data_IF_242602636079
#
_entry.id   IF_242602636079
#
_cell.length_a   1.000
_cell.length_b   1.000
_cell.length_c   1.000
_cell.angle_alpha   90.00
_cell.angle_beta   90.00
_cell.angle_gamma   90.00
#
_symmetry.space_group_name_H-M   'P 1'
#
loop_
_entity.id
_entity.type
_entity.pdbx_description
1 polymer ?
#
# COMPACT_ATOMS: atom_id res chain seq x y z
N UNK A 1 -8.73 24.15 -0.33
CA UNK A 1 -10.30 23.44 -1.13
C UNK A 1 -9.75 23.28 -2.33
N UNK A 2 -9.91 21.44 -2.58
CA UNK A 2 -9.46 20.77 -3.57
C UNK A 2 -10.98 22.08 -4.66
N UNK A 3 -10.33 22.14 -5.73
CA UNK A 3 -11.33 22.74 -6.95
C UNK A 3 -11.89 21.39 -7.40
N UNK A 4 -13.64 21.82 -7.75
CA UNK A 4 -14.64 20.93 -7.88
C UNK A 4 -14.48 20.29 -9.39
N UNK A 5 -14.15 18.98 -10.06
CA UNK A 5 -13.99 18.94 -11.20
C UNK A 5 -15.71 18.81 -11.93
N UNK A 6 -15.12 19.44 -13.01
CA UNK A 6 -16.55 19.88 -13.52
C UNK A 6 -16.66 18.46 -14.40
N UNK A 7 -18.47 18.36 -14.38
CA UNK A 7 -19.58 17.27 -14.53
C UNK A 7 -19.10 16.25 -15.92
N UNK A 8 -18.30 17.13 -16.99
CA UNK A 8 -18.08 16.56 -17.75
C UNK A 8 -16.72 15.62 -17.28
N UNK A 9 -15.39 16.14 -16.59
CA UNK A 9 -14.32 15.16 -16.22
C UNK A 9 -14.95 14.11 -15.31
N UNK A 10 -15.60 14.38 -14.45
CA UNK A 10 -16.26 13.73 -13.69
C UNK A 10 -16.69 12.58 -14.00
N UNK A 11 -17.63 12.63 -15.06
CA UNK A 11 -17.95 11.53 -16.25
C UNK A 11 -16.88 10.50 -16.99
N UNK A 12 -15.75 11.14 -17.05
CA UNK A 12 -14.51 10.38 -17.76
C UNK A 12 -13.84 9.80 -16.73
N UNK A 13 -14.13 10.19 -15.38
CA UNK A 13 -12.99 9.33 -14.50
C UNK A 13 -13.57 8.18 -14.02
N UNK A 14 -15.34 8.60 -14.03
CA UNK A 14 -15.82 6.93 -13.73
C UNK A 14 -15.70 6.31 -14.46
N UNK A 15 -15.67 6.98 -16.22
CA UNK A 15 -15.94 5.65 -17.23
C UNK A 15 -14.29 5.43 -17.43
N UNK A 16 -13.08 5.41 -17.21
CA UNK A 16 -11.83 5.32 -17.02
C UNK A 16 -12.04 3.90 -15.85
N UNK A 17 -12.22 4.95 -14.14
CA UNK A 17 -11.93 3.75 -13.50
C UNK A 17 -12.75 2.45 -13.58
N UNK A 18 -13.72 2.66 -14.41
CA UNK A 18 -14.97 1.09 -14.74
C UNK A 18 -14.10 0.14 -15.24
N UNK A 19 -13.65 1.14 -16.51
CA UNK A 19 -13.01 0.47 -18.00
C UNK A 19 -11.21 -0.43 -17.41
N UNK A 20 -10.84 0.01 -16.27
CA UNK A 20 -9.15 0.16 -15.71
C UNK A 20 -9.77 -0.74 -14.43
N UNK A 21 -10.82 -0.81 -13.88
CA UNK A 21 -10.20 -2.07 -12.50
C UNK A 21 -9.90 -3.38 -12.64
N UNK A 22 -9.13 -3.76 -11.82
CA UNK A 22 -8.07 -4.83 -12.22
C UNK A 22 -9.50 -6.41 -12.05
N UNK A 23 -10.59 -6.48 -11.69
CA UNK A 23 -10.99 -7.51 -11.52
C UNK A 23 -12.90 -7.16 -11.23
N UNK A 24 -13.72 -7.99 -11.00
CA UNK A 24 -15.09 -8.22 -11.05
C UNK A 24 -14.84 -7.48 -9.73
N UNK A 25 -15.54 -6.90 -9.20
CA UNK A 25 -15.72 -6.25 -7.68
C UNK A 25 -16.89 -6.26 -6.60
N UNK A 26 -16.81 -6.61 -5.44
CA UNK A 26 -18.17 -6.75 -4.37
C UNK A 26 -18.55 -5.21 -4.39
N UNK A 27 -17.38 -4.08 -4.23
CA UNK A 27 -17.94 -2.80 -4.21
C UNK A 27 -16.91 -2.04 -5.34
N UNK A 28 -17.13 -0.42 -5.20
CA UNK A 28 -16.28 0.07 -6.26
C UNK A 28 -16.72 1.62 -5.90
N UNK A 29 -15.45 2.43 -5.63
CA UNK A 29 -16.20 3.70 -4.96
C UNK A 29 -15.17 4.31 -5.97
N UNK A 30 -15.38 5.65 -6.30
CA UNK A 30 -14.64 6.82 -7.59
C UNK A 30 -14.89 7.97 -6.58
N UNK A 31 -13.23 8.10 -6.40
CA UNK A 31 -13.49 9.97 -5.74
C UNK A 31 -12.35 10.64 -6.66
N UNK A 32 -12.92 11.63 -6.76
CA UNK A 32 -11.90 12.82 -7.20
C UNK A 32 -11.84 14.03 -6.05
N UNK A 33 -10.74 14.47 -5.98
CA UNK A 33 -10.25 15.88 -4.72
C UNK A 33 -11.36 15.37 -3.55
N UNK A 34 -11.26 14.55 -2.63
CA UNK A 34 -12.18 14.11 -1.63
C UNK A 34 -13.72 13.89 -2.34
N UNK A 35 -14.38 14.42 -3.38
CA UNK A 35 -15.93 13.77 -3.31
C UNK A 35 -16.13 13.09 -3.88
N UNK A 36 -17.26 12.16 -4.18
CA UNK A 36 -17.76 11.02 -4.09
C UNK A 36 -18.44 11.02 -5.22
N UNK A 37 -17.64 10.52 -6.70
CA UNK A 37 -18.35 10.42 -8.18
C UNK A 37 -19.47 9.59 -8.41
N UNK A 38 -18.59 8.26 -7.65
CA UNK A 38 -19.13 6.97 -8.16
C UNK A 38 -19.63 5.83 -6.91
N UNK A 39 -20.19 5.31 -6.83
CA UNK A 39 -20.62 3.99 -5.52
C UNK A 39 -21.63 2.48 -6.48
N UNK A 40 -21.10 1.83 -6.56
CA UNK A 40 -21.52 0.84 -6.12
C UNK A 40 -21.15 -0.71 -5.98
N UNK A 41 -22.05 -1.39 -5.29
CA UNK A 41 -21.84 -2.59 -4.24
C UNK A 41 -22.74 -3.79 -5.50
N UNK A 42 -22.42 -4.30 -6.43
CA UNK A 42 -22.67 -5.42 -7.42
C UNK A 42 -22.66 -6.38 -6.53
N UNK A 43 -21.78 -7.19 -5.99
CA UNK A 43 -21.15 -8.48 -5.31
C UNK A 43 -21.22 -8.63 -3.70
N UNK A 44 -21.60 -7.61 -3.20
CA UNK A 44 -21.43 -7.27 -1.53
C UNK A 44 -21.97 -8.41 -0.82
N UNK A 45 -21.44 -9.04 0.09
CA UNK A 45 -22.02 -10.12 0.91
C UNK A 45 -23.03 -9.88 1.77
N UNK A 46 -23.81 -10.87 2.23
CA UNK A 46 -24.91 -10.58 3.12
C UNK A 46 -24.33 -9.70 4.34
N UNK A 47 -24.64 -8.67 4.75
CA UNK A 47 -24.06 -8.47 6.40
C UNK A 47 -23.01 -7.77 6.24
N UNK A 48 -22.72 -7.08 5.22
CA UNK A 48 -20.99 -6.61 4.99
C UNK A 48 -21.96 -5.17 4.85
N UNK A 49 -20.70 -4.44 5.63
CA UNK A 49 -20.96 -3.06 5.19
C UNK A 49 -19.95 -2.38 4.06
N UNK A 50 -20.36 -1.58 3.64
CA UNK A 50 -19.32 -0.72 2.21
C UNK A 50 -19.82 0.44 1.81
N UNK A 51 -19.22 1.50 2.79
CA UNK A 51 -20.20 2.87 2.82
C UNK A 51 -19.06 3.88 2.77
N UNK A 52 -19.02 4.99 2.46
CA UNK A 52 -18.08 6.33 2.45
C UNK A 52 -18.06 6.61 3.77
N UNK A 53 -17.01 7.17 4.53
CA UNK A 53 -16.91 7.18 5.91
C UNK A 53 -17.79 8.42 6.35
N UNK A 54 -17.93 9.29 5.87
CA UNK A 54 -19.12 10.26 5.99
C UNK A 54 -20.58 9.57 5.92
N UNK A 55 -20.92 8.35 5.20
CA UNK A 55 -21.81 7.68 5.72
C UNK A 55 -21.92 7.15 6.63
N UNK A 56 -21.29 5.98 6.64
CA UNK A 56 -20.99 5.65 7.80
C UNK A 56 -20.72 6.02 9.43
N UNK A 57 -20.62 7.32 9.58
CA UNK A 57 -20.66 8.30 10.44
C UNK A 57 -21.66 8.89 11.32
N UNK A 58 -22.73 8.89 10.08
CA UNK A 58 -23.99 8.80 9.96
C UNK A 58 -24.77 7.59 10.35
N UNK A 59 -24.56 6.50 10.02
CA UNK A 59 -25.39 5.39 9.80
C UNK A 59 -24.97 4.22 10.88
N UNK A 60 -23.61 4.39 10.49
CA UNK A 60 -23.51 2.95 11.40
C UNK A 60 -22.25 3.23 11.91
N UNK A 61 -22.78 4.59 13.34
CA UNK A 61 -21.74 5.01 14.17
C UNK A 61 -20.97 3.64 15.04
N UNK A 62 -22.11 2.93 15.69
CA UNK A 62 -21.38 1.85 16.69
C UNK A 62 -20.28 0.62 16.28
N UNK A 63 -20.66 0.56 14.72
CA UNK A 63 -19.34 -0.32 14.27
C UNK A 63 -18.36 0.66 13.66
N UNK A 64 -18.33 1.97 13.46
CA UNK A 64 -16.92 2.64 13.33
C UNK A 64 -16.08 3.24 14.04
N UNK A 65 -17.00 3.45 15.00
CA UNK A 65 -16.03 4.28 16.49
C UNK A 65 -15.18 3.55 17.02
N UNK A 66 -15.48 2.56 17.22
CA UNK A 66 -14.39 1.53 18.13
C UNK A 66 -13.24 1.37 17.21
N UNK A 67 -13.13 1.42 15.89
CA UNK A 67 -11.64 1.38 15.31
C UNK A 67 -11.22 3.01 14.40
N UNK A 68 -12.47 3.32 13.95
CA UNK A 68 -11.64 5.24 13.34
C UNK A 68 -11.14 6.06 14.22
N UNK A 69 -10.00 6.71 13.83
CA UNK A 69 -8.90 7.72 14.44
C UNK A 69 -8.22 7.02 15.75
N UNK A 70 -8.16 5.67 16.00
CA UNK A 70 -7.91 5.24 17.11
C UNK A 70 -6.10 4.84 17.32
N UNK A 71 -5.37 5.20 16.16
CA UNK A 71 -4.19 5.03 16.30
C UNK A 71 -3.61 6.32 17.06
N UNK A 72 -2.75 6.45 17.74
CA UNK A 72 -1.77 7.11 18.46
C UNK A 72 0.04 6.92 18.03
N UNK A 73 0.52 5.69 17.63
CA UNK A 73 1.84 5.60 17.26
C UNK A 73 2.32 6.11 15.76
N UNK A 74 3.10 6.89 15.79
CA UNK A 74 3.38 6.68 14.00
C UNK A 74 5.21 7.41 14.18
N UNK A 75 5.75 7.03 12.96
CA UNK A 75 7.57 6.52 12.87
C UNK A 75 7.48 8.15 11.98
N UNK A 76 7.43 9.29 12.77
CA UNK A 76 7.61 10.60 12.51
C UNK A 76 6.68 11.40 11.75
N UNK A 77 5.30 10.45 11.68
CA UNK A 77 4.38 10.90 10.82
C UNK A 77 3.45 11.80 11.69
N UNK A 78 3.47 12.15 12.55
CA UNK A 78 2.38 13.02 13.81
C UNK A 78 1.71 13.85 12.84
N UNK A 79 2.53 15.12 12.53
CA UNK A 79 2.36 16.19 12.16
C UNK A 79 1.01 16.01 11.01
N UNK A 80 1.49 15.03 10.02
CA UNK A 80 0.07 14.46 9.41
C UNK A 80 -0.89 13.28 9.45
N UNK A 81 -0.68 12.55 10.49
CA UNK A 81 -2.28 12.13 11.09
C UNK A 81 -2.94 12.92 11.84
N UNK A 82 -2.25 14.14 12.26
CA UNK A 82 -3.06 15.52 12.60
C UNK A 82 -3.61 15.99 12.01
N UNK A 83 -3.05 16.34 10.65
CA UNK A 83 -3.37 16.72 10.07
C UNK A 83 -4.53 16.52 9.18
N UNK A 84 -4.47 15.15 8.92
CA UNK A 84 -5.86 14.07 8.30
C UNK A 84 -6.77 13.74 9.52
N UNK A 85 -6.47 13.44 10.48
CA UNK A 85 -7.80 13.60 11.64
C UNK A 85 -8.36 14.93 11.33
N UNK A 86 -7.75 16.21 11.44
CA UNK A 86 -8.60 17.58 11.20
C UNK A 86 -9.34 17.40 9.74
N UNK A 87 -9.03 16.86 8.69
CA UNK A 87 -9.45 17.12 7.57
C UNK A 87 -9.66 15.91 6.56
N UNK A 88 -10.18 15.02 7.12
CA UNK A 88 -10.67 13.76 6.32
C UNK A 88 -12.36 14.02 6.74
N UNK A 89 -12.51 13.66 5.13
CA UNK A 89 -14.00 13.45 5.48
C UNK A 89 -14.30 12.39 3.86
N UNK A 90 -13.87 12.08 3.45
CA UNK A 90 -13.11 11.10 2.24
C UNK A 90 -12.70 9.63 2.42
N UNK A 91 -13.21 8.63 1.85
CA UNK A 91 -12.40 7.38 1.66
C UNK A 91 -13.50 6.47 2.45
N UNK A 92 -13.76 5.15 2.35
CA UNK A 92 -14.65 4.35 3.02
C UNK A 92 -14.67 3.52 4.00
N UNK A 93 -15.66 2.99 4.57
CA UNK A 93 -15.84 2.23 5.50
C UNK A 93 -16.09 0.92 5.39
N UNK A 94 -15.18 -0.24 5.47
CA UNK A 94 -15.52 -1.25 4.82
C UNK A 94 -15.35 -2.44 6.40
N UNK A 95 -16.77 -2.93 6.75
CA UNK A 95 -16.96 -3.92 7.74
C UNK A 95 -17.33 -5.07 7.46
N UNK A 96 -16.62 -6.23 7.78
CA UNK A 96 -17.37 -7.86 7.14
C UNK A 96 -17.53 -8.47 8.80
N UNK A 97 -18.74 -8.96 8.90
CA UNK A 97 -19.30 -9.62 10.46
C UNK A 97 -18.62 -10.33 10.55
N UNK A 98 -18.95 -11.19 11.59
CA UNK A 98 -18.31 -12.69 11.49
C UNK A 98 -18.76 -13.75 10.72
N UNK A 99 -17.78 -14.61 10.01
CA UNK A 99 -17.78 -15.62 9.12
C UNK A 99 -18.35 -15.22 7.76
N UNK A 100 -18.35 -13.67 7.49
CA UNK A 100 -18.37 -13.04 6.15
C UNK A 100 -17.27 -12.95 5.50
N UNK A 101 -17.03 -13.45 4.05
CA UNK A 101 -16.40 -13.67 3.44
C UNK A 101 -16.74 -13.29 1.82
N UNK A 102 -15.66 -12.73 1.36
CA UNK A 102 -15.90 -12.00 -0.38
C UNK A 102 -14.88 -12.69 -1.29
N UNK A 103 -15.34 -13.25 -2.09
CA UNK A 103 -14.07 -13.46 -3.46
C UNK A 103 -13.46 -12.37 -3.92
N UNK A 104 -14.34 -11.59 -4.61
CA UNK A 104 -14.11 -10.15 -4.92
C UNK A 104 -13.88 -8.70 -4.05
N UNK A 105 -12.84 -8.23 -4.20
CA UNK A 105 -11.97 -7.01 -3.72
C UNK A 105 -13.09 -5.80 -3.69
N UNK A 106 -12.70 -5.11 -2.83
CA UNK A 106 -13.86 -3.66 -2.88
C UNK A 106 -12.67 -2.76 -3.44
N UNK A 107 -13.00 -1.74 -4.51
CA UNK A 107 -11.90 -1.51 -5.34
C UNK A 107 -12.49 0.24 -4.92
N UNK A 108 -11.08 0.75 -5.09
CA UNK A 108 -11.46 2.50 -4.30
C UNK A 108 -10.30 3.26 -5.46
N UNK A 109 -10.91 3.94 -6.05
CA UNK A 109 -10.14 5.07 -7.04
C UNK A 109 -10.18 6.46 -6.20
N UNK A 110 -9.27 6.44 -6.39
CA UNK A 110 -8.87 8.11 -5.95
C UNK A 110 -8.26 9.21 -6.65
N UNK A 111 -8.46 9.94 -7.61
CA UNK A 111 -8.43 10.77 -8.53
C UNK A 111 -8.11 12.16 -7.88
N UNK A 112 -6.60 12.58 -7.89
CA UNK A 112 -6.30 14.09 -7.68
C UNK A 112 -5.68 15.07 -8.44
N UNK A 113 -6.39 15.96 -8.60
CA UNK A 113 -5.72 16.90 -9.85
C UNK A 113 -6.66 18.77 -9.43
N UNK A 114 -5.55 19.84 -9.81
CA UNK A 114 -5.75 21.10 -9.40
C UNK A 114 -4.94 21.14 -8.63
N UNK A 115 -4.09 22.63 -9.04
CA UNK A 115 -2.87 23.15 -8.69
C UNK A 115 -3.44 23.41 -6.95
N UNK A 116 -2.58 23.19 -6.07
CA UNK A 116 -2.65 22.98 -4.36
C UNK A 116 -3.58 22.25 -3.65
N UNK A 117 -4.42 21.49 -4.78
CA UNK A 117 -5.20 20.11 -4.49
C UNK A 117 -4.67 19.89 -3.00
N UNK A 118 -5.32 19.70 -2.11
CA UNK A 118 -4.92 18.65 -0.71
C UNK A 118 -6.33 17.46 -0.58
N UNK A 119 -5.78 16.35 -0.41
CA UNK A 119 -7.01 15.06 -0.04
C UNK A 119 -6.60 14.36 1.28
N UNK A 120 -7.96 13.63 1.49
CA UNK A 120 -7.28 13.20 3.09
C UNK A 120 -8.03 12.46 3.43
N UNK A 121 -7.72 11.07 2.53
CA UNK A 121 -8.92 9.66 2.12
C UNK A 121 -8.24 8.69 3.31
N UNK A 122 -9.37 8.31 3.84
CA UNK A 122 -9.32 7.32 4.93
C UNK A 122 -9.92 5.76 4.90
N UNK A 123 -9.48 4.79 4.13
CA UNK A 123 -9.57 3.45 4.41
C UNK A 123 -9.58 2.92 5.37
N UNK A 124 -10.78 2.46 6.38
CA UNK A 124 -10.94 1.48 7.38
C UNK A 124 -11.70 0.40 6.90
N UNK A 125 -10.71 -0.88 7.49
CA UNK A 125 -11.62 -2.04 7.13
C UNK A 125 -11.27 -3.29 8.52
N UNK A 126 -12.27 -3.79 8.74
CA UNK A 126 -12.68 -4.73 10.11
C UNK A 126 -13.40 -5.58 9.12
N UNK A 127 -12.33 -6.83 9.78
CA UNK A 127 -13.14 -7.78 9.17
C UNK A 127 -12.94 -8.77 10.83
N UNK A 128 -14.12 -9.48 11.40
CA UNK A 128 -14.98 -9.74 12.02
C UNK A 128 -14.38 -11.51 12.46
N UNK A 129 -14.32 -11.86 13.56
CA UNK A 129 -14.02 -13.53 13.25
C UNK A 129 -14.26 -14.46 12.11
N UNK A 130 -13.33 -14.53 11.59
CA UNK A 130 -13.20 -15.84 10.46
C UNK A 130 -14.01 -14.85 9.28
N UNK A 131 -13.80 -13.56 9.12
CA UNK A 131 -14.25 -12.88 8.07
C UNK A 131 -13.03 -12.71 7.29
N UNK A 132 -13.41 -12.70 5.29
CA UNK A 132 -12.57 -12.49 4.69
C UNK A 132 -12.45 -11.60 3.69
N UNK A 133 -11.60 -10.55 3.24
CA UNK A 133 -11.64 -8.80 2.55
C UNK A 133 -10.62 -8.95 2.19
N UNK A 134 -10.28 -8.63 0.46
CA UNK A 134 -9.72 -8.23 -0.33
C UNK A 134 -10.28 -6.29 -0.61
N UNK A 135 -8.92 -5.46 -0.44
CA UNK A 135 -9.34 -3.95 -0.45
C UNK A 135 -8.44 -3.21 -1.50
N UNK A 136 -8.59 -2.51 -2.53
CA UNK A 136 -7.66 -2.12 -3.39
C UNK A 136 -7.70 -0.67 -3.31
N UNK A 137 -6.77 0.39 -2.74
CA UNK A 137 -7.02 1.71 -3.33
C UNK A 137 -6.12 2.31 -4.34
N UNK A 138 -6.34 2.77 -5.36
CA UNK A 138 -5.51 3.65 -6.37
C UNK A 138 -5.73 4.98 -6.74
N UNK A 139 -4.35 5.35 -6.23
CA UNK A 139 -4.27 6.60 -6.45
C UNK A 139 -3.61 7.32 -7.87
N UNK A 140 -4.27 8.26 -8.35
CA UNK A 140 -4.06 8.99 -9.87
C UNK A 140 -3.99 10.49 -9.83
N UNK A 141 -3.28 10.86 -10.79
CA UNK A 141 -3.29 12.40 -11.34
C UNK A 141 -4.59 12.16 -12.17
N UNK A 142 -5.24 13.35 -11.85
CA UNK A 142 -6.33 14.26 -13.23
C UNK A 142 -5.13 14.57 -14.39
N UNK A 143 -4.68 15.41 -13.97
CA UNK A 143 -3.41 16.48 -15.07
C UNK A 143 -2.29 16.20 -14.52
N UNK A 144 -1.44 16.55 -15.23
CA UNK A 144 0.25 15.99 -14.93
C UNK A 144 0.58 17.46 -14.38
N UNK A 145 1.91 17.36 -13.63
CA UNK A 145 2.72 18.30 -12.79
C UNK A 145 2.11 19.47 -12.09
N UNK A 146 1.19 18.67 -11.42
CA UNK A 146 0.88 20.01 -10.53
C UNK A 146 0.64 20.30 -8.95
N UNK A 147 1.11 21.00 -8.38
CA UNK A 147 1.38 20.97 -6.68
C UNK A 147 0.00 20.16 -6.31
N UNK A 148 0.14 18.67 -5.98
CA UNK A 148 -0.92 18.22 -5.34
C UNK A 148 -0.23 17.52 -3.42
N UNK A 149 -1.26 17.42 -2.48
CA UNK A 149 -0.42 16.65 -1.45
C UNK A 149 -1.92 15.65 -1.37
N UNK A 150 -1.31 14.46 -1.04
CA UNK A 150 -2.25 12.96 -0.45
C UNK A 150 -1.78 13.37 0.74
N UNK A 151 -2.58 12.97 2.17
CA UNK A 151 -2.41 12.54 3.18
C UNK A 151 -3.31 10.88 3.18
N UNK A 152 -3.20 10.43 3.36
CA UNK A 152 -3.73 9.12 3.42
C UNK A 152 -4.08 8.02 4.77
N UNK A 153 -4.74 7.46 4.81
CA UNK A 153 -4.94 6.85 6.07
C UNK A 153 -5.35 5.08 5.45
N UNK A 154 -4.96 3.94 6.36
CA UNK A 154 -5.49 3.00 5.97
C UNK A 154 -5.35 2.39 7.36
N UNK A 155 -6.50 1.59 8.03
CA UNK A 155 -6.69 1.49 9.27
C UNK A 155 -7.23 -0.31 9.12
N UNK A 156 -6.49 -1.33 9.21
CA UNK A 156 -7.00 -2.53 9.08
C UNK A 156 -6.75 -3.29 10.46
N UNK A 157 -8.13 -3.82 11.00
CA UNK A 157 -8.62 -4.30 12.07
C UNK A 157 -8.93 -5.89 11.96
N UNK A 158 -8.25 -6.52 12.12
CA UNK A 158 -8.80 -8.20 12.06
C UNK A 158 -8.97 -9.02 13.08
N UNK A 159 -9.71 -9.27 13.88
CA UNK A 159 -10.40 -10.16 14.85
C UNK A 159 -10.40 -11.62 14.46
N UNK A 160 -10.28 -12.62 15.47
CA UNK A 160 -9.97 -13.81 15.73
C UNK A 160 -10.21 -14.65 14.40
N UNK A 161 -9.09 -14.89 13.65
CA UNK A 161 -9.39 -16.15 12.05
C UNK A 161 -9.54 -15.01 11.54
N UNK A 162 -9.94 -13.64 11.29
CA UNK A 162 -10.03 -12.55 10.26
C UNK A 162 -9.11 -12.41 9.48
N UNK A 163 -9.22 -11.76 7.94
CA UNK A 163 -8.36 -12.11 6.41
C UNK A 163 -7.96 -10.98 5.95
N UNK A 164 -7.53 -9.88 6.09
CA UNK A 164 -7.33 -9.09 5.29
C UNK A 164 -6.74 -8.91 4.11
N UNK A 165 -6.54 -8.45 3.06
CA UNK A 165 -5.69 -8.24 2.02
C UNK A 165 -6.16 -6.73 1.66
N UNK A 166 -5.21 -5.99 1.45
CA UNK A 166 -5.10 -4.76 1.22
C UNK A 166 -3.73 -3.93 0.19
N UNK A 167 -4.29 -3.51 -0.90
CA UNK A 167 -2.68 -3.24 -1.66
C UNK A 167 -3.42 -1.82 -2.33
N UNK A 168 -2.41 -0.94 -2.11
CA UNK A 168 -2.44 0.40 -2.87
C UNK A 168 -1.61 0.59 -3.39
N UNK A 169 -2.08 1.17 -4.65
CA UNK A 169 -1.43 1.87 -6.12
C UNK A 169 -1.39 3.09 -5.79
N UNK A 170 0.16 3.66 -6.28
CA UNK A 170 0.25 4.98 -6.35
C UNK A 170 0.64 5.52 -7.51
N UNK A 171 0.39 6.03 -8.45
CA UNK A 171 1.00 6.09 -10.26
C UNK A 171 0.42 7.36 -10.03
N UNK A 172 0.74 8.43 -9.39
CA UNK A 172 0.23 9.78 -9.43
C UNK A 172 1.16 10.67 -10.24
N UNK A 173 1.27 11.91 -10.65
CA UNK A 173 2.91 12.50 -11.53
C UNK A 173 3.40 12.62 -11.10
N UNK A 174 4.58 12.48 -12.08
CA UNK A 174 5.81 12.42 -11.10
C UNK A 174 6.31 13.66 -10.07
N UNK A 175 6.00 14.68 -11.13
CA UNK A 175 6.30 16.08 -10.45
C UNK A 175 5.24 16.60 -9.88
N UNK A 176 5.40 17.39 -8.81
CA UNK A 176 4.91 18.38 -8.01
C UNK A 176 3.56 17.42 -7.03
N UNK A 177 3.42 16.31 -7.23
CA UNK A 177 2.33 15.23 -6.43
C UNK A 177 3.36 14.81 -5.46
N UNK A 178 3.02 15.06 -3.89
CA UNK A 178 3.34 14.73 -2.96
C UNK A 178 2.54 13.25 -1.98
N UNK A 179 3.06 12.26 -2.01
CA UNK A 179 2.03 11.15 -0.93
C UNK A 179 2.55 10.81 0.29
N UNK A 180 1.84 11.06 1.40
CA UNK A 180 1.98 10.31 2.90
C UNK A 180 0.93 9.38 2.81
N UNK A 181 1.12 7.90 3.15
CA UNK A 181 0.27 6.62 3.42
C UNK A 181 0.93 6.83 4.68
N UNK A 182 -0.22 6.65 5.52
CA UNK A 182 -0.04 5.94 6.92
C UNK A 182 -1.29 4.85 6.87
N UNK A 183 -0.49 3.70 7.23
CA UNK A 183 -0.75 2.67 7.54
C UNK A 183 -0.59 1.89 8.85
N UNK A 184 -1.95 1.55 9.09
CA UNK A 184 -2.05 0.41 10.61
C UNK A 184 -2.78 -1.06 10.84
N UNK A 185 -1.99 -1.96 11.07
CA UNK A 185 -2.64 -2.82 11.54
C UNK A 185 -2.72 -3.58 12.48
N UNK A 186 -4.29 -3.61 13.35
CA UNK A 186 -4.14 -4.87 14.18
C UNK A 186 -4.30 -6.50 14.22
N UNK A 187 -3.75 -7.15 14.06
CA UNK A 187 -4.33 -8.67 13.61
C UNK A 187 -4.48 -9.37 15.26
N UNK A 188 -5.41 -9.34 15.21
CA UNK A 188 -5.98 -10.40 16.64
C UNK A 188 -5.26 -11.87 16.38
N UNK A 189 -6.00 -13.06 17.68
CA UNK A 189 -5.47 -13.92 17.21
C UNK A 189 -6.06 -15.20 15.96
N UNK A 190 -4.69 -15.87 15.73
CA UNK A 190 -4.51 -16.42 14.06
C UNK A 190 -5.31 -15.80 13.05
N UNK A 191 -5.25 -14.29 13.07
CA UNK A 191 -5.91 -13.61 12.23
C UNK A 191 -4.58 -13.45 11.35
N UNK A 192 -4.84 -13.37 9.94
CA UNK A 192 -3.86 -12.94 8.82
C UNK A 192 -4.68 -11.40 8.09
N UNK A 193 -3.26 -11.09 7.84
CA UNK A 193 -3.06 -9.43 7.49
C UNK A 193 -2.05 -9.34 6.43
N UNK A 194 -2.23 -9.23 5.01
CA UNK A 194 -1.40 -8.62 3.76
C UNK A 194 -1.57 -7.44 2.96
N UNK A 195 -0.16 -6.79 3.46
CA UNK A 195 -0.28 -5.09 3.35
C UNK A 195 0.79 -5.24 1.68
N UNK A 196 -0.23 -4.95 0.64
CA UNK A 196 0.87 -4.49 -0.74
C UNK A 196 0.81 -3.04 -0.84
N UNK A 197 2.17 -2.53 -1.47
CA UNK A 197 1.92 -1.05 -1.49
C UNK A 197 2.77 -1.10 -2.85
N UNK A 198 2.99 -0.74 -4.13
CA UNK A 198 2.85 -0.33 -5.30
C UNK A 198 3.29 1.11 -5.70
N UNK A 199 4.36 1.50 -5.80
CA UNK A 199 4.72 3.31 -5.39
C UNK A 199 5.57 3.56 -7.10
N UNK A 200 4.49 4.22 -8.35
CA UNK A 200 5.02 4.29 -9.38
C UNK A 200 5.34 5.81 -9.80
N UNK A 201 4.76 6.19 -9.25
CA UNK A 201 4.85 7.94 -9.45
C UNK A 201 4.69 8.71 -8.18
N UNK A 202 4.32 10.14 -8.17
CA UNK A 202 4.84 11.00 -7.60
C UNK A 202 5.94 11.41 -7.10
N UNK A 203 6.25 12.85 -6.39
CA UNK A 203 8.18 13.19 -6.57
C UNK A 203 8.25 12.98 -5.02
N UNK A 204 7.84 12.92 -4.41
CA UNK A 204 7.52 12.52 -3.04
C UNK A 204 6.58 11.54 -2.71
N UNK A 205 7.39 10.66 -1.68
CA UNK A 205 6.33 9.12 -1.23
C UNK A 205 7.01 9.11 0.31
N UNK A 206 5.69 8.99 1.34
CA UNK A 206 6.12 8.39 2.86
C UNK A 206 5.32 7.59 2.82
N UNK A 207 5.59 6.33 3.48
CA UNK A 207 5.05 5.38 3.77
C UNK A 207 4.90 4.94 4.87
N UNK A 208 4.39 5.10 5.97
CA UNK A 208 4.16 4.52 7.13
C UNK A 208 3.60 3.33 7.22
N UNK A 209 4.11 2.22 7.88
CA UNK A 209 3.42 0.98 8.40
C UNK A 209 3.62 0.19 9.55
N UNK A 210 2.65 0.47 10.56
CA UNK A 210 2.76 -0.19 11.53
C UNK A 210 1.68 -1.46 11.45
N UNK A 211 2.47 -2.37 12.17
CA UNK A 211 1.66 -3.67 12.28
C UNK A 211 1.82 -4.40 13.83
N UNK A 212 0.82 -4.47 14.37
CA UNK A 212 1.01 -4.95 15.46
C UNK A 212 0.38 -6.12 15.96
N UNK A 213 0.51 -7.14 15.80
CA UNK A 213 0.14 -8.74 16.23
C UNK A 213 0.45 -8.73 17.54
N UNK A 214 -1.08 -8.53 17.79
CA UNK A 214 -1.61 -8.29 19.48
C UNK A 214 -2.64 -9.86 20.22
N UNK A 215 -2.31 -10.25 19.69
CA UNK A 215 -2.62 -12.41 19.93
C UNK A 215 -2.01 -13.13 19.54
N UNK A 216 -1.88 -14.36 20.22
CA UNK A 216 -1.50 -15.64 19.38
C UNK A 216 -1.98 -16.02 18.25
N UNK A 217 -0.92 -16.16 17.47
CA UNK A 217 -0.79 -16.82 16.17
C UNK A 217 -1.38 -16.24 14.85
N UNK A 218 -1.14 -14.32 15.32
CA UNK A 218 -1.75 -13.37 14.18
C UNK A 218 -0.45 -13.15 13.37
N UNK A 219 -0.44 -13.05 12.43
CA UNK A 219 0.67 -13.06 10.90
C UNK A 219 0.25 -11.74 10.09
N UNK A 220 1.48 -10.83 9.98
CA UNK A 220 0.95 -9.85 9.25
C UNK A 220 2.61 -9.70 8.14
N UNK A 221 2.05 -9.78 6.48
CA UNK A 221 2.77 -9.75 5.48
C UNK A 221 2.72 -8.58 5.05
N UNK A 222 3.87 -7.92 5.09
CA UNK A 222 4.10 -6.62 4.16
C UNK A 222 4.87 -6.67 2.68
N UNK A 223 4.61 -6.28 1.65
CA UNK A 223 5.26 -6.16 0.36
C UNK A 223 5.29 -4.62 0.07
N UNK A 224 5.78 -4.55 -1.12
CA UNK A 224 6.66 -3.07 -1.62
C UNK A 224 6.99 -3.17 -2.97
N UNK A 225 7.14 -3.03 -3.90
CA UNK A 225 7.36 -2.80 -5.45
C UNK A 225 7.34 -1.54 -6.01
N UNK A 226 8.53 -0.72 -5.39
CA UNK A 226 8.70 1.00 -5.77
C UNK A 226 9.48 1.13 -7.44
N UNK A 227 9.37 1.70 -8.18
CA UNK A 227 10.06 1.96 -9.32
C UNK A 227 10.05 3.55 -9.48
N UNK A 228 11.28 4.49 -9.03
CA UNK A 228 11.21 5.67 -9.18
C UNK A 228 12.20 6.00 -10.46
N UNK A 229 12.16 7.13 -10.29
CA UNK A 229 13.11 7.87 -11.84
C UNK A 229 13.18 9.16 -11.88
N UNK A 230 13.95 10.05 -12.39
CA UNK A 230 14.20 11.34 -12.20
C UNK A 230 14.90 11.65 -11.08
N UNK A 231 13.87 12.48 -10.33
CA UNK A 231 14.43 13.08 -9.04
C UNK A 231 13.71 12.35 -7.70
N UNK A 232 12.70 11.45 -8.22
CA UNK A 232 11.94 11.09 -7.17
C UNK A 232 12.37 10.58 -6.23
N UNK A 233 11.83 11.33 -4.86
CA UNK A 233 12.08 9.97 -3.07
C UNK A 233 11.27 9.32 -2.56
N UNK A 234 11.12 7.86 -2.40
CA UNK A 234 10.44 7.50 -1.56
C UNK A 234 10.78 6.98 0.06
N UNK A 235 10.36 7.35 1.00
CA UNK A 235 10.80 7.31 2.24
C UNK A 235 9.83 6.20 3.10
N UNK A 236 10.45 5.29 3.21
CA UNK A 236 9.67 3.87 4.01
C UNK A 236 9.59 3.72 5.17
N UNK A 237 8.70 3.99 5.94
CA UNK A 237 9.26 3.42 7.34
C UNK A 237 7.89 2.34 7.52
N UNK A 238 8.61 1.62 8.67
CA UNK A 238 7.96 0.03 8.96
C UNK A 238 8.24 -0.19 10.45
N UNK A 239 7.14 -0.53 11.35
CA UNK A 239 7.27 -1.59 12.33
C UNK A 239 6.02 -2.61 12.29
N UNK A 240 6.88 -3.44 12.73
CA UNK A 240 6.65 -5.13 13.08
C UNK A 240 6.46 -4.96 14.60
N UNK A 241 5.27 -4.91 14.94
CA UNK A 241 5.50 -5.07 16.80
C UNK A 241 4.60 -6.59 17.22
N UNK A 242 5.73 -7.44 17.35
CA UNK A 242 5.09 -8.69 18.05
C UNK A 242 4.65 -8.82 19.70
N UNK A 243 3.55 -8.79 19.60
CA UNK A 243 3.04 -8.63 21.24
C UNK A 243 2.08 -9.95 21.42
N UNK A 244 2.73 -10.86 21.67
CA UNK A 244 2.00 -12.26 21.57
C UNK A 244 2.92 -13.35 20.80
N UNK A 245 2.65 -13.93 22.26
CA UNK A 245 3.25 -15.36 21.57
C UNK A 245 2.71 -16.23 19.56
N UNK A 246 3.85 -16.93 19.31
CA UNK A 246 3.54 -17.63 18.25
C UNK A 246 3.10 -16.41 16.87
N UNK A 247 3.48 -15.33 17.14
CA UNK A 247 3.03 -14.72 15.80
C UNK A 247 4.39 -14.61 14.58
N UNK A 248 3.58 -14.58 13.42
CA UNK A 248 4.78 -14.36 12.21
C UNK A 248 4.44 -13.01 11.87
N UNK A 249 5.43 -12.95 11.52
CA UNK A 249 5.94 -11.64 10.25
C UNK A 249 6.66 -11.58 9.01
N UNK A 250 6.38 -11.10 8.39
CA UNK A 250 7.40 -11.15 6.55
C UNK A 250 7.21 -9.92 5.88
N UNK A 251 8.67 -8.94 5.58
CA UNK A 251 8.68 -8.13 4.89
C UNK A 251 9.01 -8.03 3.81
N UNK A 252 8.70 -8.10 2.76
CA UNK A 252 9.67 -7.94 1.47
C UNK A 252 9.62 -6.13 0.81
N UNK A 253 10.53 -5.54 0.43
CA UNK A 253 10.64 -4.29 0.04
C UNK A 253 11.75 -4.45 -1.49
N UNK A 254 10.74 -4.33 -2.67
CA UNK A 254 12.23 -4.17 -3.53
C UNK A 254 11.98 -2.75 -4.19
N UNK A 255 13.18 -2.20 -4.27
CA UNK A 255 13.28 -0.40 -4.58
C UNK A 255 14.04 -0.72 -6.16
N UNK A 256 13.60 -0.54 -7.27
CA UNK A 256 14.26 -0.40 -8.63
C UNK A 256 14.05 1.22 -8.95
N UNK A 257 15.49 1.83 -8.88
CA UNK A 257 15.96 3.17 -8.91
C UNK A 257 16.48 3.73 -9.81
N UNK A 258 16.34 4.67 -10.54
CA UNK A 258 16.62 4.89 -12.07
C UNK A 258 16.72 6.45 -12.19
N UNK A 259 18.21 7.40 -12.67
CA UNK A 259 18.39 8.48 -12.53
C UNK A 259 18.85 9.09 -11.02
N UNK A 260 18.45 10.19 -10.44
CA UNK A 260 19.12 10.87 -9.57
C UNK A 260 18.05 10.16 -8.45
N UNK A 261 17.14 9.39 -8.67
CA UNK A 261 15.91 9.17 -7.82
C UNK A 261 16.40 8.38 -6.35
N UNK A 262 15.55 8.60 -5.12
CA UNK A 262 16.25 7.95 -3.61
C UNK A 262 15.27 6.92 -2.97
N UNK A 263 16.11 6.28 -2.36
CA UNK A 263 15.06 5.77 -1.34
C UNK A 263 15.88 5.56 -0.12
N UNK A 264 14.57 5.78 0.58
CA UNK A 264 15.03 5.48 2.10
C UNK A 264 14.07 4.54 3.25
N UNK A 265 15.07 3.77 3.51
CA UNK A 265 13.86 2.73 4.00
C UNK A 265 14.68 2.60 5.66
N UNK A 266 13.44 2.73 6.17
CA UNK A 266 13.57 2.55 7.69
C UNK A 266 12.62 0.97 8.65
N UNK A 267 13.13 0.12 9.43
CA UNK A 267 12.11 -0.76 9.22
C UNK A 267 12.69 -1.17 10.57
N UNK A 268 11.65 -1.58 11.89
CA UNK A 268 12.02 -1.89 12.79
C UNK A 268 11.17 -3.29 12.93
N UNK A 269 11.91 -4.49 13.59
CA UNK A 269 10.89 -5.56 14.19
C UNK A 269 11.40 -5.37 15.56
N UNK A 270 9.91 -5.41 16.11
CA UNK A 270 9.88 -5.20 18.07
C UNK A 270 9.15 -6.66 18.62
N UNK A 271 10.02 -7.13 19.19
CA UNK A 271 9.22 -8.50 20.00
C UNK A 271 9.55 -8.10 21.25
N UNK A 272 7.71 -8.04 22.08
CA UNK A 272 7.71 -7.63 23.53
C UNK A 272 8.64 -8.57 24.38
N UNK A 273 8.33 -8.31 25.26
CA UNK A 273 8.44 -9.62 26.58
C UNK A 273 7.47 -10.48 26.59
N UNK A 274 7.43 -11.86 26.93
CA UNK A 274 6.80 -12.62 26.30
C UNK A 274 6.03 -13.46 25.26
N UNK A 275 6.47 -12.63 24.26
CA UNK A 275 6.20 -12.50 22.97
C UNK A 275 7.21 -13.99 22.61
N UNK A 276 7.34 -15.23 23.14
CA UNK A 276 8.05 -16.37 22.44
C UNK A 276 7.53 -16.94 21.60
N UNK A 277 8.04 -17.81 20.59
CA UNK A 277 8.05 -18.09 19.59
C UNK A 277 7.48 -17.33 18.17
N UNK A 278 8.35 -16.06 18.20
CA UNK A 278 7.71 -15.27 17.09
C UNK A 278 9.08 -15.54 15.67
N UNK A 279 8.02 -15.58 14.52
CA UNK A 279 8.92 -15.58 13.50
C UNK A 279 8.85 -14.34 12.68
N UNK A 280 9.98 -14.03 12.19
CA UNK A 280 9.70 -12.03 11.48
C UNK A 280 11.01 -12.31 10.92
N UNK A 281 10.76 -11.87 9.71
CA UNK A 281 12.09 -11.25 8.63
C UNK A 281 11.64 -10.33 8.11
N UNK A 282 12.20 -9.66 7.85
CA UNK A 282 12.51 -8.13 7.36
C UNK A 282 13.31 -7.91 5.98
N UNK A 283 12.83 -8.11 4.70
CA UNK A 283 14.28 -7.76 3.94
C UNK A 283 14.38 -6.35 2.87
N UNK A 284 14.49 -5.78 2.75
CA UNK A 284 14.96 -4.41 1.82
C UNK A 284 15.87 -4.82 0.80
N UNK A 285 15.52 -4.78 -0.64
CA UNK A 285 16.87 -4.88 -1.91
C UNK A 285 16.45 -4.08 -3.13
N UNK A 286 17.73 -3.26 -3.16
CA UNK A 286 17.63 -2.19 -3.75
C UNK A 286 18.40 -2.18 -5.41
N UNK A 287 17.83 -1.99 -6.42
CA UNK A 287 18.47 -2.27 -7.64
C UNK A 287 19.09 -0.86 -8.20
N UNK A 288 19.73 -0.83 -8.36
CA UNK A 288 20.20 0.85 -8.60
C UNK A 288 20.69 0.75 -10.27
N UNK A 289 19.43 1.13 -11.17
CA UNK A 289 19.63 1.19 -12.20
C UNK A 289 20.66 2.44 -13.34
N UNK A 290 21.04 3.23 -12.44
CA UNK A 290 22.13 4.72 -12.76
C UNK A 290 22.90 4.39 -12.03
N UNK A 291 24.14 5.62 -11.94
CA UNK A 291 25.01 5.76 -11.06
C UNK A 291 24.79 6.87 -10.24
N UNK A 292 23.73 7.80 -9.97
CA UNK A 292 23.54 9.25 -9.87
C UNK A 292 22.22 7.84 -8.39
N UNK A 293 21.42 7.14 -8.79
CA UNK A 293 20.74 6.29 -7.90
C UNK A 293 21.10 6.23 -6.70
N UNK A 294 20.46 6.53 -5.06
CA UNK A 294 20.82 6.31 -4.31
C UNK A 294 19.37 5.49 -3.13
N UNK A 295 20.65 4.47 -2.48
CA UNK A 295 19.34 3.47 -1.64
C UNK A 295 20.00 3.47 -0.19
N UNK A 296 19.28 4.40 0.97
CA UNK A 296 19.49 4.14 2.61
C UNK A 296 19.18 3.38 3.07
N UNK A 297 19.26 2.47 3.73
CA UNK A 297 17.94 1.33 4.64
C UNK A 297 19.36 0.96 5.91
N UNK A 298 18.32 0.96 6.62
CA UNK A 298 18.08 1.29 8.42
C UNK A 298 17.16 0.25 8.67
N UNK A 299 17.21 -1.04 8.58
CA UNK A 299 16.81 -2.34 9.18
C UNK A 299 17.41 -2.48 10.57
N UNK A 300 16.10 -2.23 11.82
CA UNK A 300 16.45 -2.52 13.09
C UNK A 300 15.93 -3.64 13.89
N UNK A 301 16.29 -4.32 14.70
CA UNK A 301 15.97 -4.83 15.81
C UNK A 301 15.79 -4.90 17.51
N UNK A 302 14.52 -5.24 17.66
CA UNK A 302 14.63 -4.75 19.47
C UNK A 302 13.71 -5.63 20.14
N UNK A 303 14.33 -6.98 20.41
CA UNK A 303 13.95 -8.18 20.95
C UNK A 303 13.86 -8.01 22.58
N UNK A 304 13.09 -8.60 22.90
CA UNK A 304 12.65 -8.85 25.00
C UNK A 304 12.12 -10.19 25.14
N UNK A 305 11.99 -10.99 24.20
CA UNK A 305 11.83 -12.23 24.44
C UNK A 305 12.42 -13.39 24.10
N UNK A 306 12.56 -14.75 24.42
CA UNK A 306 13.28 -15.69 24.31
C UNK A 306 13.10 -17.07 22.70
N UNK A 307 13.60 -17.35 22.85
CA UNK A 307 12.70 -18.74 21.44
C UNK A 307 12.43 -17.83 20.56
N UNK A 308 12.99 -16.89 19.63
CA UNK A 308 12.27 -16.47 18.56
C UNK A 308 13.46 -16.29 17.59
N UNK A 309 12.43 -16.47 16.06
CA UNK A 309 13.63 -16.36 14.82
C UNK A 309 13.24 -15.08 14.37
N UNK A 310 14.29 -14.26 14.25
CA UNK A 310 13.97 -13.24 13.84
C UNK A 310 15.22 -12.76 13.25
N UNK A 311 14.83 -11.88 11.78
CA UNK A 311 16.25 -11.57 11.36
C UNK A 311 16.02 -10.46 10.37
N UNK A 312 17.11 -9.57 9.37
CA UNK A 312 17.04 -8.59 8.40
C UNK A 312 17.77 -8.89 7.82
N UNK A 313 17.68 -7.88 6.30
CA UNK A 313 18.39 -8.39 5.48
C UNK A 313 18.38 -7.00 4.42
N UNK A 314 19.53 -6.31 4.26
CA UNK A 314 19.35 -5.10 3.22
C UNK A 314 20.33 -5.66 2.07
N UNK A 315 20.04 -5.40 0.78
CA UNK A 315 20.63 -5.63 -0.34
C UNK A 315 21.34 -3.86 -1.37
N UNK A 316 22.27 -3.66 -1.58
CA UNK A 316 21.76 -2.45 -2.81
C UNK A 316 22.93 -2.76 -3.69
N UNK A 317 22.46 -3.25 -4.87
CA UNK A 317 23.26 -3.64 -6.26
C UNK A 317 22.80 -3.15 -7.69
N UNK A 318 23.73 -2.91 -8.71
CA UNK A 318 23.68 -2.28 -9.71
C UNK A 318 23.20 -3.98 -10.52
N UNK A 319 22.60 -4.12 -11.90
CA UNK A 319 22.36 -4.48 -12.77
C UNK A 319 23.92 -5.58 -13.05
N UNK A 320 23.87 -6.85 -13.60
CA UNK A 320 25.35 -7.33 -14.02
C UNK A 320 25.64 -7.72 -14.74
N UNK A 321 26.39 -6.65 -15.07
CA UNK A 321 26.85 -7.00 -16.98
C UNK A 321 27.04 -8.24 -17.15
N UNK A 322 26.85 -9.29 -16.55
CA UNK A 322 27.20 -11.09 -17.10
C UNK A 322 25.85 -11.51 -17.08
N UNK A 323 24.86 -10.64 -16.62
CA UNK A 323 23.37 -11.24 -16.83
C UNK A 323 23.00 -10.18 -18.16
N UNK A 324 23.10 -9.52 -18.12
CA UNK A 324 23.00 -8.32 -19.19
C UNK A 324 23.96 -8.97 -20.31
N UNK A 325 24.90 -9.55 -20.37
CA UNK A 325 25.98 -9.93 -21.75
C UNK A 325 24.89 -11.39 -22.09
N UNK A 326 24.88 -12.68 -20.88
CA UNK A 326 23.95 -13.69 -21.16
C UNK A 326 22.35 -13.35 -22.68
N UNK A 327 21.94 -12.62 -21.62
CA UNK A 327 20.82 -11.80 -22.55
C UNK A 327 20.65 -11.76 -24.22
N UNK A 328 21.79 -10.65 -24.07
CA UNK A 328 22.59 -10.18 -25.30
C UNK A 328 23.07 -10.96 -26.23
N UNK A 329 23.76 -12.14 -25.82
CA UNK A 329 23.94 -13.43 -26.36
C UNK A 329 23.12 -14.25 -26.52
N UNK A 330 21.68 -14.10 -26.97
CA UNK A 330 20.53 -14.20 -27.28
C UNK A 330 19.61 -13.86 -27.80
N UNK A 331 20.21 -12.52 -28.44
CA UNK A 331 19.63 -11.49 -29.31
C UNK A 331 18.88 -10.57 -28.79
N UNK A 332 18.88 -10.24 -27.77
CA UNK A 332 18.11 -9.06 -26.86
C UNK A 332 18.88 -8.28 -26.71
N UNK A 333 18.71 -7.12 -27.03
CA UNK A 333 19.38 -5.81 -26.85
C UNK A 333 19.15 -5.17 -25.63
N UNK A 334 20.27 -4.59 -25.37
CA UNK A 334 21.30 -4.19 -23.45
C UNK A 334 20.23 -3.80 -22.86
N UNK A 335 19.38 -2.62 -23.36
CA UNK A 335 18.20 -2.35 -23.08
C UNK A 335 16.92 -2.98 -22.52
N UNK A 336 16.41 -3.60 -23.28
CA UNK A 336 15.42 -4.56 -22.86
C UNK A 336 16.11 -5.85 -22.23
N UNK A 337 17.34 -6.16 -21.86
CA UNK A 337 17.80 -6.90 -20.91
C UNK A 337 17.75 -6.02 -20.16
N UNK A 338 18.31 -4.99 -19.59
CA UNK A 338 18.38 -4.43 -18.27
C UNK A 338 16.79 -3.98 -17.55
N UNK A 339 15.53 -3.66 -18.36
CA UNK A 339 14.15 -4.05 -18.32
C UNK A 339 13.14 -4.91 -17.96
N UNK A 340 14.16 -6.26 -18.70
CA UNK A 340 13.34 -7.61 -18.56
C UNK A 340 13.85 -8.13 -16.66
N UNK A 341 15.45 -7.66 -16.40
CA UNK A 341 15.66 -8.16 -15.00
C UNK A 341 15.16 -7.26 -14.11
N UNK A 342 14.93 -5.91 -14.03
CA UNK A 342 14.17 -4.88 -13.10
C UNK A 342 12.94 -5.28 -13.19
N UNK A 343 11.78 -5.73 -14.16
CA UNK A 343 10.67 -6.14 -14.01
C UNK A 343 10.18 -7.39 -13.27
N UNK A 344 11.40 -8.04 -13.83
CA UNK A 344 11.51 -9.66 -12.74
C UNK A 344 11.72 -9.34 -11.30
N UNK A 345 12.80 -8.32 -11.05
CA UNK A 345 13.06 -7.84 -9.81
C UNK A 345 11.72 -7.47 -9.11
N UNK A 346 11.23 -6.62 -9.75
CA UNK A 346 9.94 -6.02 -8.58
C UNK A 346 8.35 -7.12 -8.89
N UNK A 347 8.73 -7.86 -9.82
CA UNK A 347 7.71 -9.08 -9.77
C UNK A 347 7.57 -9.75 -8.69
N UNK A 348 8.59 -10.23 -8.16
CA UNK A 348 8.86 -11.18 -6.64
C UNK A 348 7.82 -10.59 -5.73
N UNK A 349 7.92 -9.00 -5.34
CA UNK A 349 6.68 -8.68 -4.67
C UNK A 349 5.80 -8.29 -4.91
N UNK A 350 5.15 -8.23 -5.94
CA UNK A 350 3.71 -8.17 -6.28
C UNK A 350 3.02 -9.52 -6.61
N UNK A 351 3.86 -10.77 -6.68
CA UNK A 351 3.46 -11.90 -6.80
C UNK A 351 3.31 -12.51 -5.33
N UNK A 352 3.78 -11.54 -4.11
CA UNK A 352 3.02 -11.98 -3.10
C UNK A 352 1.71 -11.90 -2.64
N UNK A 353 1.29 -10.94 -3.27
CA UNK A 353 0.10 -10.67 -3.04
C UNK A 353 -1.16 -11.74 -3.67
N UNK A 354 -2.21 -11.98 -3.21
CA UNK A 354 -3.39 -13.20 -3.71
C UNK A 354 -4.31 -12.42 -4.73
N UNK A 355 -4.50 -13.52 -5.91
CA UNK A 355 -5.05 -12.98 -7.18
C UNK A 355 -4.51 -12.53 -8.51
N UNK A 356 -4.53 -13.59 -9.37
CA UNK A 356 -3.56 -13.18 -10.35
C UNK A 356 -4.19 -12.19 -11.11
N UNK A 357 -5.55 -11.70 -11.10
CA UNK A 357 -6.03 -10.66 -11.96
C UNK A 357 -5.60 -9.24 -11.27
N UNK A 358 -5.04 -9.45 -9.71
CA UNK A 358 -4.39 -8.21 -9.39
C UNK A 358 -3.01 -8.06 -9.50
N UNK A 359 -2.30 -8.95 -9.55
CA UNK A 359 -1.08 -9.01 -9.75
C UNK A 359 -0.63 -8.76 -10.87
N UNK A 360 -1.65 -9.34 -12.49
CA UNK A 360 -1.64 -8.94 -13.75
C UNK A 360 -1.97 -6.92 -14.06
N UNK A 361 -2.88 -6.84 -13.34
CA UNK A 361 -2.92 -4.93 -13.26
C UNK A 361 -1.68 -4.34 -12.98
N UNK A 362 -1.59 -4.65 -11.47
CA UNK A 362 -0.52 -4.20 -11.06
C UNK A 362 0.98 -3.94 -11.56
N UNK A 363 1.50 -5.12 -12.56
CA UNK A 363 2.66 -5.19 -13.00
C UNK A 363 2.29 -4.95 -14.43
N UNK A 364 0.87 -5.03 -15.02
CA UNK A 364 0.76 -3.83 -16.01
C UNK A 364 1.40 -2.56 -16.14
N UNK A 365 0.85 -1.62 -14.68
CA UNK A 365 1.19 -0.64 -14.49
C UNK A 365 2.61 0.01 -14.19
N UNK A 366 3.30 -1.37 -13.59
CA UNK A 366 4.87 -1.43 -13.71
C UNK A 366 5.78 -1.37 -14.55
N UNK A 367 4.93 -2.32 -15.53
CA UNK A 367 5.53 -2.12 -17.01
C UNK A 367 5.33 -0.57 -18.07
N UNK A 368 4.22 -0.52 -17.83
CA UNK A 368 3.90 1.26 -18.33
C UNK A 368 4.92 1.68 -17.94
N UNK A 369 4.74 2.51 -16.69
CA UNK A 369 6.10 3.40 -15.48
C UNK A 369 7.58 3.13 -16.16
N UNK A 370 7.46 2.00 -16.09
CA UNK A 370 8.87 1.52 -16.93
C UNK A 370 9.52 2.01 -18.11
N UNK A 371 7.86 1.61 -18.96
CA UNK A 371 7.96 1.93 -20.89
C UNK A 371 8.90 3.62 -20.80
N UNK A 372 8.01 4.24 -19.94
CA UNK A 372 8.12 5.67 -19.83
C UNK A 372 9.60 6.68 -19.14
N UNK A 373 10.48 5.49 -18.77
CA UNK A 373 11.51 5.89 -18.10
C UNK A 373 12.64 5.41 -19.05
N UNK A 374 12.78 6.21 -20.29
CA UNK A 374 14.08 5.60 -21.28
C UNK A 374 14.15 6.59 -22.75
#
# INVERSE_FOLDING_TARGET
PASAVSASVAADLVARAVSERPSACAAHFVFANNRLLHAETPALPEGAVCVPIAEALASHPDLLRPHFLRHVDFLGGDKFAALHAASTLSGIFVHFPKGCVSTDPVIVHHFVGGDGAAVFPHTLVVAGEQASVSVFDLFESIDGDEETLIVGMTDLDADHGGRIQYAGLQDLSDKGAKHVQLQHTRAGRDAAVKVGFVNLGAEWVRNESINRMVDKGADCQIFSANLANDVQEYDQRTLQSHEAQHTTSDLLFKNALYDGSRTIFSGLIQVQPGSHHTDSYQTCRNLLGSDEAEANSMPGLEIDADQVKCSHGSTSGTISDEEIFYLRARGIPAEDARKMISLGFLHEAVEKLDGEPLQDFLFARVERKFAAIG
#
